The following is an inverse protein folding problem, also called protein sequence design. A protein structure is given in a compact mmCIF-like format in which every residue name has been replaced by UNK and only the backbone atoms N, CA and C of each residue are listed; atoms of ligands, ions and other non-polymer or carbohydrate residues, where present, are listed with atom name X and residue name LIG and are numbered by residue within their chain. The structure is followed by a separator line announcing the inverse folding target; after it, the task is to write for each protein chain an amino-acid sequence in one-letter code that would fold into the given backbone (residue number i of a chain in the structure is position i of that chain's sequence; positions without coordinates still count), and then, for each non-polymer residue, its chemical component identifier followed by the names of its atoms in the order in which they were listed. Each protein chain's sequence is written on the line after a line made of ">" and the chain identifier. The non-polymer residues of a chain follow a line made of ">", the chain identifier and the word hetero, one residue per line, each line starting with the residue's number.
data_IF_592093522462
#
_entry.id   IF_592093522462
#
_cell.length_a   1.000
_cell.length_b   1.000
_cell.length_c   1.000
_cell.angle_alpha   90.00
_cell.angle_beta   90.00
_cell.angle_gamma   90.00
#
_symmetry.space_group_name_H-M   'P 1'
#
loop_
_entity.id
_entity.type
_entity.pdbx_description
1 polymer ?
#
# COMPACT_ATOMS: atom_id res chain seq x y z
N UNK A 1 -22.23 2.18 20.69
CA UNK A 1 -21.18 3.11 20.02
C UNK A 1 -19.55 2.32 20.18
N UNK A 2 -18.69 2.72 19.36
CA UNK A 2 -17.54 1.82 19.58
C UNK A 2 -17.10 2.71 20.82
N UNK A 3 -15.47 1.69 21.13
CA UNK A 3 -14.59 2.63 22.12
C UNK A 3 -14.48 3.64 21.43
N UNK A 4 -13.66 3.70 20.48
CA UNK A 4 -13.09 5.01 19.59
C UNK A 4 -14.35 5.93 18.77
N UNK A 5 -14.14 6.97 18.66
CA UNK A 5 -14.96 7.56 17.88
C UNK A 5 -14.67 7.60 16.34
N UNK A 6 -13.20 7.96 16.07
CA UNK A 6 -12.46 8.14 14.91
C UNK A 6 -11.33 6.98 15.26
N UNK A 7 -10.91 6.75 14.02
CA UNK A 7 -9.52 5.50 14.00
C UNK A 7 -8.63 6.09 12.44
N UNK A 8 -7.48 6.40 13.22
CA UNK A 8 -6.51 7.14 12.02
C UNK A 8 -5.49 6.11 11.32
N UNK A 9 -5.60 5.45 10.67
CA UNK A 9 -5.35 4.43 9.98
C UNK A 9 -4.04 4.77 9.24
N UNK A 10 -2.65 4.61 9.20
CA UNK A 10 -1.65 5.34 8.48
C UNK A 10 -0.39 4.11 7.88
N UNK A 11 -0.58 3.86 6.57
CA UNK A 11 0.00 3.21 6.34
C UNK A 11 1.21 3.32 5.46
N UNK A 12 2.73 3.21 6.22
CA UNK A 12 4.16 3.67 5.62
C UNK A 12 4.28 2.79 4.88
N UNK A 13 3.92 3.20 3.36
CA UNK A 13 3.90 2.08 2.53
C UNK A 13 5.72 1.73 2.24
N UNK A 14 5.65 0.47 2.09
CA UNK A 14 6.84 -0.87 2.22
C UNK A 14 8.21 -0.22 3.40
N UNK A 15 7.37 0.48 4.71
CA UNK A 15 8.48 0.05 5.70
C UNK A 15 8.40 -1.34 6.82
N UNK A 16 9.28 -2.11 5.93
CA UNK A 16 9.17 -3.47 6.28
C UNK A 16 10.22 -3.71 8.04
N UNK A 17 10.12 -4.54 8.51
CA UNK A 17 10.58 -4.57 9.70
C UNK A 17 11.73 -6.06 10.34
N UNK A 18 12.38 -6.12 9.08
CA UNK A 18 12.71 -8.04 9.31
C UNK A 18 12.19 -8.87 8.39
N UNK A 19 12.76 -10.14 7.73
CA UNK A 19 12.45 -10.86 7.23
C UNK A 19 11.63 -11.80 7.89
N UNK A 20 10.15 -12.34 7.35
CA UNK A 20 9.27 -13.42 7.68
C UNK A 20 10.24 -14.78 7.36
N UNK A 21 9.08 -15.51 8.50
CA UNK A 21 10.05 -17.23 8.11
C UNK A 21 9.98 -17.69 6.86
N UNK A 22 8.95 -17.48 5.81
CA UNK A 22 8.88 -17.94 4.42
C UNK A 22 10.00 -16.67 3.43
N UNK A 23 10.61 -15.74 3.62
CA UNK A 23 11.13 -14.70 3.05
C UNK A 23 12.20 -15.72 2.22
N UNK A 24 12.49 -17.32 2.63
CA UNK A 24 13.66 -18.03 1.73
C UNK A 24 12.72 -18.00 0.13
N UNK A 25 11.73 -18.49 0.29
CA UNK A 25 10.95 -19.04 -0.64
C UNK A 25 10.46 -17.69 -1.79
N UNK A 26 10.70 -16.49 -1.11
CA UNK A 26 10.54 -15.43 -2.22
C UNK A 26 11.99 -14.68 -2.57
N UNK A 27 13.10 -15.30 -2.46
CA UNK A 27 14.27 -14.96 -2.43
C UNK A 27 14.86 -13.59 -1.36
N UNK A 28 13.92 -13.18 -0.29
CA UNK A 28 14.56 -12.44 0.63
C UNK A 28 14.73 -12.30 2.04
N UNK A 29 15.29 -13.46 2.02
CA UNK A 29 16.46 -13.76 2.91
C UNK A 29 17.54 -12.86 3.41
N UNK A 30 17.19 -12.33 4.58
CA UNK A 30 18.23 -11.44 5.25
C UNK A 30 17.67 -10.09 5.01
N UNK A 31 16.40 -9.59 4.50
CA UNK A 31 15.85 -8.17 4.07
C UNK A 31 15.41 -7.71 5.83
N UNK A 32 15.70 -6.61 5.34
CA UNK A 32 15.60 -5.22 6.41
C UNK A 32 15.10 -4.15 6.36
N UNK A 33 14.32 -3.77 6.02
CA UNK A 33 14.10 -2.60 5.31
C UNK A 33 14.62 -1.55 6.55
N UNK A 34 13.70 -1.31 7.57
CA UNK A 34 13.98 -0.46 8.76
C UNK A 34 15.17 -0.59 9.26
N UNK A 35 16.09 -1.95 9.32
CA UNK A 35 17.12 -2.18 10.24
C UNK A 35 18.10 -1.63 9.04
N UNK A 36 18.09 -2.11 7.61
CA UNK A 36 19.39 -1.30 7.16
C UNK A 36 19.52 -0.15 6.84
N UNK A 37 18.21 0.57 6.79
CA UNK A 37 18.43 2.02 6.60
C UNK A 37 19.30 2.30 8.12
N UNK A 38 19.01 2.04 9.41
CA UNK A 38 19.15 2.35 10.84
C UNK A 38 20.77 2.03 10.69
N UNK A 39 20.98 0.88 9.84
CA UNK A 39 22.64 0.53 9.88
C UNK A 39 23.28 1.72 9.08
N UNK A 40 22.80 1.95 8.14
CA UNK A 40 23.58 3.11 7.01
C UNK A 40 23.94 4.51 7.78
N UNK A 41 23.36 4.72 8.56
CA UNK A 41 23.20 6.11 9.67
C UNK A 41 22.48 5.82 10.75
N UNK A 42 22.80 7.22 11.50
CA UNK A 42 21.91 7.41 12.76
C UNK A 42 20.40 7.95 12.26
N UNK A 43 19.06 7.60 12.50
CA UNK A 43 18.23 8.16 11.94
C UNK A 43 17.62 8.44 13.11
N UNK A 44 16.68 10.30 12.99
CA UNK A 44 16.19 11.14 14.40
C UNK A 44 14.42 10.81 14.37
N UNK A 45 14.32 9.63 14.66
CA UNK A 45 12.62 8.99 14.74
C UNK A 45 12.60 8.97 16.59
N UNK A 46 12.40 10.25 17.13
CA UNK A 46 12.39 9.81 18.22
C UNK A 46 10.69 9.39 18.51
N UNK A 47 9.99 10.14 17.65
CA UNK A 47 8.51 10.10 18.26
C UNK A 47 7.97 8.80 17.98
N UNK A 48 8.24 8.00 17.22
CA UNK A 48 7.96 6.77 16.29
C UNK A 48 9.11 5.78 17.74
N UNK A 49 10.09 6.15 18.26
CA UNK A 49 10.47 5.20 19.37
C UNK A 49 9.73 5.78 20.65
N UNK A 50 9.36 6.70 20.53
CA UNK A 50 8.36 6.85 21.95
C UNK A 50 6.92 6.18 21.54
N UNK A 51 6.81 5.76 20.67
CA UNK A 51 5.20 4.74 19.95
C UNK A 51 5.71 3.32 20.86
N UNK A 52 7.24 2.92 20.52
CA UNK A 52 7.57 1.54 20.80
C UNK A 52 7.95 1.05 19.18
N UNK A 53 8.39 1.73 18.47
CA UNK A 53 8.81 1.30 17.36
C UNK A 53 10.80 0.90 17.26
N UNK A 54 11.35 0.98 18.65
CA UNK A 54 12.35 0.23 18.88
C UNK A 54 12.64 -1.14 20.09
N UNK A 55 10.86 -1.11 20.45
CA UNK A 55 10.63 -2.19 21.47
C UNK A 55 10.40 -3.47 20.66
N UNK A 56 10.05 -3.29 19.48
CA UNK A 56 9.57 -4.43 18.37
C UNK A 56 10.88 -5.26 17.65
N UNK A 57 11.70 -4.57 17.36
CA UNK A 57 13.01 -5.25 16.73
C UNK A 57 14.37 -4.26 17.29
N UNK A 58 15.45 -4.69 17.60
CA UNK A 58 16.56 -3.54 17.70
C UNK A 58 16.75 -2.89 16.58
N UNK A 59 16.59 -1.73 16.33
CA UNK A 59 17.16 -0.81 15.26
C UNK A 59 18.65 -0.13 15.94
N UNK A 60 19.99 0.02 15.17
CA UNK A 60 21.22 0.29 15.30
C UNK A 60 21.01 2.10 15.62
N UNK A 61 21.23 2.53 16.54
CA UNK A 61 21.49 3.80 17.35
C UNK A 61 20.16 4.21 17.81
N UNK A 62 18.84 3.14 18.30
CA UNK A 62 17.95 3.76 18.56
C UNK A 62 17.91 2.78 20.18
N UNK A 63 17.47 3.92 21.05
CA UNK A 63 17.32 2.99 22.52
C UNK A 63 15.69 2.43 22.65
N UNK A 64 15.61 1.46 22.92
CA UNK A 64 13.97 1.11 23.05
C UNK A 64 13.25 1.76 24.12
N UNK A 65 12.24 2.46 24.17
CA UNK A 65 11.91 3.55 24.98
C UNK A 65 11.36 2.71 26.45
N UNK A 66 12.05 2.84 27.53
CA UNK A 66 11.60 1.94 28.48
C UNK A 66 9.97 2.13 29.43
N UNK A 67 8.97 3.46 28.55
CA UNK A 67 7.86 3.52 28.66
C UNK A 67 6.98 3.81 27.59
N UNK A 68 7.07 2.95 26.57
CA UNK A 68 6.33 3.20 25.45
C UNK A 68 4.68 4.01 25.54
N UNK A 69 4.65 5.25 25.04
CA UNK A 69 2.84 5.46 24.99
C UNK A 69 2.46 4.94 24.65
N UNK A 70 2.76 4.09 23.15
CA UNK A 70 1.62 3.44 22.23
C UNK A 70 1.55 1.73 22.43
N UNK A 71 0.86 0.92 22.34
CA UNK A 71 0.57 -0.26 21.81
C UNK A 71 1.52 -0.83 20.82
N UNK A 72 2.79 -1.72 21.03
CA UNK A 72 3.81 -1.97 19.69
C UNK A 72 3.90 -3.73 19.53
N UNK A 73 4.09 -4.12 18.27
CA UNK A 73 4.20 -5.29 17.64
C UNK A 73 4.88 -5.07 16.35
N UNK A 74 4.45 -6.50 16.11
CA UNK A 74 4.55 -6.71 14.44
C UNK A 74 3.66 -7.83 13.96
N UNK A 75 3.25 -7.48 12.56
CA UNK A 75 2.49 -8.19 11.28
C UNK A 75 3.37 -9.36 10.64
N UNK A 76 2.86 -10.18 10.65
CA UNK A 76 3.41 -11.11 9.35
C UNK A 76 2.06 -10.92 8.25
N UNK A 77 2.77 -11.22 6.94
CA UNK A 77 1.90 -11.55 6.16
C UNK A 77 1.47 -13.02 5.81
N UNK A 78 -0.11 -13.34 5.56
CA UNK A 78 -0.30 -15.14 5.50
C UNK A 78 -0.65 -14.72 3.91
N UNK A 79 -1.02 -14.00 3.35
CA UNK A 79 -0.99 -13.82 1.36
C UNK A 79 0.24 -14.10 0.79
N UNK A 80 -0.33 -14.63 -0.29
CA UNK A 80 1.13 -15.28 -1.16
C UNK A 80 2.68 -14.09 -2.11
N UNK A 81 1.46 -12.83 -1.96
CA UNK A 81 1.57 -11.88 -2.49
C UNK A 81 3.10 -11.24 -1.55
N UNK A 82 3.65 -9.80 -2.07
CA UNK A 82 4.25 -9.26 -1.44
C UNK A 82 4.22 -7.54 -1.86
N UNK A 83 2.94 -7.69 -1.97
CA UNK A 83 2.76 -6.02 -3.38
C UNK A 83 2.08 -5.26 -2.00
N UNK A 84 1.58 -3.94 -2.69
CA UNK A 84 0.93 -3.15 -1.61
C UNK A 84 -0.43 -3.41 -2.27
N UNK A 85 -0.94 -4.25 -2.80
CA UNK A 85 -2.73 -3.95 -2.90
C UNK A 85 -2.55 -5.79 -2.18
N UNK A 86 -1.81 -6.70 -2.07
CA UNK A 86 -1.61 -8.07 -1.36
C UNK A 86 -2.10 -7.14 0.08
N UNK A 87 -0.94 -6.71 0.36
CA UNK A 87 -0.77 -5.91 2.16
C UNK A 87 -2.03 -5.35 2.50
N UNK A 88 -2.51 -4.53 1.75
CA UNK A 88 -3.40 -3.26 2.19
C UNK A 88 -5.16 -4.30 2.06
N UNK A 89 -5.11 -5.44 0.95
CA UNK A 89 -5.96 -6.25 0.93
C UNK A 89 -6.21 -7.26 2.31
N UNK A 90 -4.90 -7.42 2.81
CA UNK A 90 -4.99 -8.82 4.11
C UNK A 90 -5.46 -7.76 4.86
N UNK A 91 -4.55 -6.50 5.16
CA UNK A 91 -5.23 -5.44 6.67
C UNK A 91 -6.91 -5.78 6.52
N UNK A 92 -7.56 -5.54 5.53
CA UNK A 92 -8.85 -5.58 5.78
C UNK A 92 -9.76 -6.61 5.58
N UNK A 93 -8.96 -8.08 5.75
CA UNK A 93 -9.26 -9.43 6.20
C UNK A 93 -9.40 -10.26 4.97
N UNK A 94 -8.73 -9.97 3.58
CA UNK A 94 -8.71 -10.55 2.47
C UNK A 94 -7.65 -11.86 2.32
N UNK A 95 -7.51 -12.37 2.54
CA UNK A 95 -5.90 -13.29 2.25
C UNK A 95 -5.96 -14.26 0.98
N UNK A 96 -4.88 -13.77 -0.16
CA UNK A 96 -4.55 -14.69 -1.62
C UNK A 96 -3.96 -15.32 -1.15
N UNK A 97 -4.77 -16.31 -1.76
CA UNK A 97 -3.94 -18.05 -1.71
C UNK A 97 -3.23 -18.14 -2.96
N UNK A 98 -2.84 -17.04 -3.70
CA UNK A 98 -2.15 -17.16 -4.70
C UNK A 98 -1.76 -15.76 -4.92
N UNK A 99 -0.32 -15.57 -5.20
CA UNK A 99 0.16 -14.22 -5.60
C UNK A 99 -0.60 -13.63 -7.40
N UNK A 100 -0.44 -12.58 -7.00
CA UNK A 100 -0.98 -11.73 -8.46
C UNK A 100 0.33 -12.57 -9.54
N UNK A 101 0.00 -12.89 -10.70
CA UNK A 101 0.76 -13.11 -11.92
C UNK A 101 1.72 -12.18 -12.35
N UNK A 102 3.43 -12.56 -12.43
CA UNK A 102 4.09 -11.62 -13.42
C UNK A 102 4.56 -11.90 -14.54
N UNK A 103 4.48 -11.35 -15.42
CA UNK A 103 5.24 -12.07 -16.59
C UNK A 103 6.63 -11.26 -17.22
N UNK A 104 7.37 -12.10 -16.47
CA UNK A 104 8.62 -11.67 -16.86
C UNK A 104 8.94 -11.81 -18.37
N UNK A 105 8.70 -12.52 -19.26
CA UNK A 105 8.38 -12.64 -20.65
C UNK A 105 7.66 -11.99 -21.61
N UNK A 106 6.69 -11.26 -20.75
CA UNK A 106 5.29 -11.14 -21.77
C UNK A 106 3.74 -11.68 -21.52
N UNK A 107 2.96 -11.40 -21.92
CA UNK A 107 1.97 -12.59 -21.91
C UNK A 107 1.61 -13.80 -22.53
N UNK A 108 1.15 -14.92 -22.27
CA UNK A 108 0.95 -15.93 -23.15
C UNK A 108 0.21 -15.37 -24.61
N UNK A 109 0.50 -16.55 -25.59
CA UNK A 109 0.28 -15.84 -26.71
C UNK A 109 -1.18 -16.38 -27.15
N UNK A 110 -1.22 -17.03 -26.76
CA UNK A 110 -3.55 -17.52 -26.76
C UNK A 110 -3.82 -16.01 -25.85
N UNK A 111 -3.30 -15.81 -24.82
CA UNK A 111 -4.47 -14.55 -24.24
C UNK A 111 -3.96 -13.39 -24.91
N UNK A 112 -2.96 -12.82 -25.57
CA UNK A 112 -2.97 -11.58 -26.47
C UNK A 112 -3.71 -12.15 -28.09
N UNK A 113 -3.60 -13.42 -28.45
CA UNK A 113 -4.47 -13.35 -29.84
C UNK A 113 -5.96 -13.53 -29.47
N UNK A 114 -6.16 -13.89 -28.25
CA UNK A 114 -7.48 -13.61 -28.13
C UNK A 114 -8.00 -12.26 -27.43
N UNK A 115 -7.35 -11.33 -26.79
CA UNK A 115 -7.21 -9.81 -26.41
C UNK A 115 -7.38 -9.06 -27.71
N UNK A 116 -6.84 -9.28 -29.00
CA UNK A 116 -6.61 -8.95 -30.50
C UNK A 116 -8.12 -9.36 -31.13
N UNK A 117 -8.43 -10.44 -31.17
CA UNK A 117 -10.07 -10.73 -31.71
C UNK A 117 -10.53 -10.09 -30.70
N UNK A 118 -10.90 -9.77 -29.62
CA UNK A 118 -11.85 -9.13 -28.71
C UNK A 118 -11.98 -7.41 -28.91
N UNK A 119 -10.85 -6.53 -29.20
CA UNK A 119 -10.48 -5.63 -29.39
C UNK A 119 -10.72 -5.12 -30.92
N UNK A 120 -10.29 -6.21 -31.97
CA UNK A 120 -10.14 -6.49 -33.33
C UNK A 120 -9.18 -5.65 -33.87
N UNK A 121 -8.08 -5.86 -33.13
CA UNK A 121 -6.87 -4.90 -33.27
C UNK A 121 -5.83 -5.84 -32.96
N UNK A 122 -4.84 -5.84 -34.32
CA UNK A 122 -3.05 -6.39 -33.61
C UNK A 122 -2.41 -5.75 -33.06
N UNK A 123 -1.78 -6.57 -31.86
CA UNK A 123 -1.02 -5.44 -30.74
C UNK A 123 0.62 -5.49 -31.00
N UNK A 124 1.48 -4.56 -30.59
CA UNK A 124 2.90 -4.83 -30.66
C UNK A 124 3.57 -4.49 -29.03
N UNK A 125 4.80 -5.15 -29.03
CA UNK A 125 5.03 -4.94 -27.74
C UNK A 125 5.37 -6.73 -27.05
N UNK A 126 4.47 -6.69 -26.03
CA UNK A 126 4.24 -8.34 -25.52
C UNK A 126 5.40 -8.48 -24.69
N UNK A 127 5.33 -7.77 -23.97
CA UNK A 127 7.14 -7.79 -23.27
C UNK A 127 7.24 -6.45 -22.61
N UNK A 128 8.29 -7.22 -20.87
CA UNK A 128 8.73 -6.00 -19.54
C UNK A 128 9.48 -5.05 -20.07
N UNK A 129 8.50 -3.43 -20.15
CA UNK A 129 9.70 -2.48 -20.16
C UNK A 129 9.18 -1.24 -19.52
N UNK A 130 9.88 -0.11 -19.53
CA UNK A 130 9.32 0.81 -18.64
C UNK A 130 8.32 1.47 -19.61
N UNK A 131 7.21 2.19 -19.24
CA UNK A 131 6.30 2.90 -20.15
C UNK A 131 7.07 4.05 -20.97
N UNK A 132 7.78 4.65 -20.80
CA UNK A 132 8.65 6.06 -21.66
C UNK A 132 9.64 5.31 -22.79
N UNK A 133 10.15 3.93 -21.94
CA UNK A 133 10.98 3.57 -23.34
C UNK A 133 10.24 2.88 -24.08
N UNK A 134 9.17 1.84 -23.34
CA UNK A 134 8.49 1.24 -24.72
C UNK A 134 7.73 2.15 -25.78
N UNK A 135 7.47 3.34 -25.57
CA UNK A 135 7.15 4.32 -26.13
C UNK A 135 7.88 5.15 -27.39
N UNK A 136 9.18 5.27 -26.81
CA UNK A 136 10.49 5.56 -27.11
C UNK A 136 10.11 4.69 -28.32
N UNK A 137 10.77 3.38 -28.20
CA UNK A 137 11.18 2.17 -29.10
C UNK A 137 9.97 2.22 -30.19
N UNK A 138 8.52 1.63 -29.93
CA UNK A 138 7.75 1.32 -30.41
C UNK A 138 6.40 2.53 -31.20
N UNK A 139 6.47 3.81 -30.31
CA UNK A 139 5.44 5.05 -30.74
C UNK A 139 5.19 5.07 -32.38
N UNK A 140 6.55 4.95 -32.84
CA UNK A 140 6.39 5.47 -34.30
C UNK A 140 6.02 4.16 -35.02
N UNK A 141 6.25 2.97 -35.01
CA UNK A 141 5.40 1.75 -35.65
C UNK A 141 3.68 1.73 -35.20
N UNK A 142 3.35 1.86 -33.88
CA UNK A 142 2.33 2.09 -33.58
C UNK A 142 1.35 2.95 -34.53
N UNK A 143 1.94 4.75 -34.63
CA UNK A 143 1.61 5.57 -35.33
C UNK A 143 1.30 5.31 -36.47
N UNK A 144 2.18 4.98 -37.57
CA UNK A 144 1.95 4.14 -38.90
C UNK A 144 0.63 3.12 -38.86
N UNK A 145 1.02 1.87 -37.46
CA UNK A 145 0.42 0.44 -38.27
C UNK A 145 -1.08 0.90 -37.55
N UNK A 146 -1.18 1.94 -36.30
CA UNK A 146 -2.83 2.02 -35.42
C UNK A 146 -2.59 0.59 -34.40
N UNK A 147 -1.67 -0.12 -34.41
CA UNK A 147 -1.67 -1.42 -33.43
C UNK A 147 -1.12 -0.87 -32.09
N UNK A 148 -2.20 -1.28 -31.07
CA UNK A 148 -1.58 -0.53 -29.40
C UNK A 148 -0.92 -1.11 -28.99
N UNK A 149 0.22 -0.78 -28.58
CA UNK A 149 1.67 -1.39 -27.66
C UNK A 149 1.10 -2.10 -26.38
N UNK A 150 0.74 -3.25 -26.16
CA UNK A 150 0.52 -3.98 -24.54
C UNK A 150 2.54 -4.48 -24.23
N UNK A 151 2.52 -3.92 -23.21
CA UNK A 151 3.07 -4.44 -22.30
C UNK A 151 3.11 -4.61 -20.99
N UNK A 152 4.43 -4.95 -20.37
CA UNK A 152 4.12 -5.49 -18.95
C UNK A 152 5.14 -4.14 -18.09
N UNK A 153 5.45 -4.99 -16.48
CA UNK A 153 7.17 -4.83 -15.92
C UNK A 153 6.83 -5.65 -14.79
N UNK A 154 8.02 -4.98 -13.68
CA UNK A 154 7.76 -6.03 -12.68
C UNK A 154 6.73 -6.36 -12.04
N UNK A 155 5.72 -5.23 -11.65
CA UNK A 155 4.90 -5.06 -10.97
C UNK A 155 3.78 -6.24 -12.03
N UNK A 156 2.86 -6.69 -11.25
CA UNK A 156 1.67 -7.59 -12.01
C UNK A 156 0.36 -6.22 -12.89
N UNK A 157 0.45 -6.12 -13.70
CA UNK A 157 0.26 -5.46 -14.50
C UNK A 157 0.29 -5.66 -16.19
N UNK A 158 -0.67 -5.39 -16.97
CA UNK A 158 -1.33 -5.47 -18.22
C UNK A 158 -1.31 -3.94 -18.47
N UNK A 159 -0.68 -3.24 -19.09
CA UNK A 159 -0.56 -1.99 -19.88
C UNK A 159 -0.93 -1.89 -21.27
N UNK A 160 -1.27 -0.74 -21.61
CA UNK A 160 -2.12 -0.45 -23.25
C UNK A 160 -1.03 0.83 -23.34
N UNK A 161 -0.54 1.17 -24.33
CA UNK A 161 -0.17 2.66 -24.59
C UNK A 161 -0.38 2.56 -26.15
N UNK A 162 -1.15 4.24 -26.08
CA UNK A 162 -1.83 4.91 -27.55
C UNK A 162 -1.29 5.92 -27.66
N UNK A 163 -1.35 6.41 -29.23
CA UNK A 163 -0.98 7.95 -29.32
C UNK A 163 -2.86 8.31 -29.57
N UNK A 164 -3.17 9.51 -28.58
CA UNK A 164 -4.26 9.83 -28.98
C UNK A 164 -4.99 10.10 -30.11
N UNK A 165 -3.91 10.77 -30.87
CA UNK A 165 -4.60 10.99 -32.41
C UNK A 165 -4.82 9.62 -33.19
N UNK A 166 -4.22 8.42 -32.79
CA UNK A 166 -4.39 7.27 -33.36
C UNK A 166 -5.59 6.65 -33.31
N UNK A 167 -5.39 6.35 -32.04
CA UNK A 167 -6.57 5.80 -31.29
C UNK A 167 -6.58 6.70 -30.05
N UNK A 168 -8.19 6.95 -30.15
CA UNK A 168 -8.96 7.54 -28.98
C UNK A 168 -8.68 7.25 -27.97
N UNK A 169 -8.85 7.88 -26.39
CA UNK A 169 -8.36 7.75 -25.38
C UNK A 169 -9.94 6.75 -25.00
N UNK A 170 -11.26 7.12 -25.87
CA UNK A 170 -12.10 6.48 -24.92
C UNK A 170 -12.19 4.69 -26.09
N UNK A 171 -11.61 4.81 -26.94
CA UNK A 171 -11.41 3.46 -27.60
C UNK A 171 -10.26 3.48 -26.22
N UNK A 172 -9.26 3.44 -26.21
CA UNK A 172 -8.40 2.79 -25.36
C UNK A 172 -8.62 2.50 -23.95
N UNK A 173 -9.29 3.49 -22.97
CA UNK A 173 -10.46 2.58 -21.85
C UNK A 173 -11.52 1.42 -22.33
N UNK A 174 -12.02 1.35 -23.08
CA UNK A 174 -12.65 0.03 -23.74
C UNK A 174 -11.91 -0.60 -24.14
N UNK A 175 -10.67 -0.86 -24.54
CA UNK A 175 -9.96 -2.03 -24.81
C UNK A 175 -9.45 -2.20 -23.66
N UNK A 176 -9.02 -1.39 -21.87
CA UNK A 176 -8.59 -1.65 -20.92
C UNK A 176 -9.84 -3.00 -20.09
N UNK A 177 -10.51 -2.12 -20.45
CA UNK A 177 -12.27 -3.17 -19.46
C UNK A 177 -12.31 -4.12 -20.64
N UNK A 178 -12.47 -4.49 -21.60
CA UNK A 178 -11.70 -5.93 -22.87
C UNK A 178 -10.57 -6.23 -21.70
N UNK A 179 -9.65 -6.13 -21.77
CA UNK A 179 -8.26 -6.37 -20.79
C UNK A 179 -8.45 -7.38 -19.08
N UNK A 180 -9.36 -6.53 -18.97
CA UNK A 180 -9.54 -6.44 -17.47
C UNK A 180 -10.68 -7.98 -17.57
N UNK A 181 -11.73 -7.48 -18.37
CA UNK A 181 -12.32 -8.92 -18.34
C UNK A 181 -11.88 -10.11 -18.69
N UNK A 182 -10.93 -10.43 -19.75
CA UNK A 182 -10.27 -10.70 -19.94
C UNK A 182 -9.13 -11.77 -19.11
N UNK A 183 -8.44 -11.00 -18.49
CA UNK A 183 -7.04 -10.83 -17.64
C UNK A 183 -7.76 -11.79 -15.86
N UNK A 184 -9.03 -12.48 -15.53
CA UNK A 184 -9.46 -13.44 -14.63
C UNK A 184 -8.73 -14.81 -14.19
N UNK A 185 -9.12 -15.44 -13.30
CA UNK A 185 -8.38 -17.09 -13.09
C UNK A 185 -7.02 -17.05 -12.94
N UNK A 186 -6.08 -17.81 -13.51
CA UNK A 186 -5.12 -17.96 -13.39
C UNK A 186 -3.65 -16.51 -14.27
N UNK A 187 -4.81 -15.59 -14.80
CA UNK A 187 -4.03 -14.55 -15.45
C UNK A 187 -4.39 -13.22 -15.12
N UNK A 188 -5.32 -12.89 -13.81
CA UNK A 188 -5.91 -12.12 -12.66
C UNK A 188 -4.15 -11.30 -12.33
N UNK A 189 -3.94 -10.35 -13.23
CA UNK A 189 -3.06 -9.36 -13.15
C UNK A 189 -3.77 -8.15 -12.09
N UNK A 190 -2.85 -7.89 -11.04
CA UNK A 190 -3.31 -7.01 -10.43
C UNK A 190 -3.79 -5.56 -10.74
N UNK A 191 -3.57 -4.73 -11.84
CA UNK A 191 -4.03 -3.84 -12.68
C UNK A 191 -3.83 -3.95 -14.04
N UNK A 192 -5.23 -3.13 -14.85
CA UNK A 192 -4.78 -2.83 -16.20
C UNK A 192 -4.53 -1.41 -16.60
N UNK A 193 -3.95 -0.49 -17.17
CA UNK A 193 -3.40 0.51 -17.49
C UNK A 193 -3.48 1.24 -18.55
N UNK A 194 -4.28 2.17 -18.84
CA UNK A 194 -4.64 2.89 -20.04
C UNK A 194 -2.89 3.92 -19.94
N UNK A 195 -2.49 3.93 -20.62
CA UNK A 195 -1.29 4.67 -21.18
C UNK A 195 -1.36 5.77 -22.61
N UNK A 196 -1.92 6.60 -22.36
CA UNK A 196 -1.97 7.42 -23.68
C UNK A 196 -0.84 8.75 -23.73
N UNK A 197 -0.38 8.44 -25.06
CA UNK A 197 0.93 9.54 -25.08
C UNK A 197 0.16 10.42 -26.43
N UNK A 198 1.12 11.53 -26.17
CA UNK A 198 1.57 12.61 -27.76
C UNK A 198 2.56 12.34 -27.97
N UNK A 199 2.75 13.72 -28.97
CA UNK A 199 3.48 14.12 -29.83
C UNK A 199 4.26 13.46 -31.11
N UNK A 200 5.50 13.55 -31.30
CA UNK A 200 6.08 13.45 -32.84
C UNK A 200 7.60 12.27 -32.30
N UNK A 201 7.33 11.51 -33.25
CA UNK A 201 8.65 10.70 -33.23
C UNK A 201 10.31 11.37 -32.47
N UNK A 202 10.47 10.67 -31.50
CA UNK A 202 11.93 11.08 -30.72
C UNK A 202 11.21 11.76 -29.72
N UNK A 203 10.21 12.10 -29.19
CA UNK A 203 9.41 13.30 -28.49
C UNK A 203 8.10 13.03 -28.39
N UNK A 204 7.72 11.64 -27.70
CA UNK A 204 6.36 11.43 -27.39
C UNK A 204 6.46 11.31 -25.76
N UNK A 205 5.46 12.33 -25.46
CA UNK A 205 4.81 12.63 -24.14
C UNK A 205 3.95 11.64 -23.32
N UNK A 206 3.88 10.79 -22.39
CA UNK A 206 2.75 10.69 -21.69
C UNK A 206 1.68 11.66 -20.83
N UNK A 207 0.40 11.16 -21.54
CA UNK A 207 -0.95 12.54 -21.28
C UNK A 207 -0.93 12.28 -19.95
N UNK A 208 -1.75 13.55 -19.00
CA UNK A 208 -2.36 13.12 -17.46
C UNK A 208 -3.82 12.35 -17.94
N UNK A 209 -3.91 11.61 -18.98
CA UNK A 209 -5.04 10.78 -19.17
C UNK A 209 -4.64 9.70 -18.93
N UNK A 210 -3.45 9.27 -17.66
CA UNK A 210 -3.72 7.53 -17.51
C UNK A 210 -5.19 7.53 -16.76
N UNK A 211 -5.26 6.31 -17.14
CA UNK A 211 -6.56 4.97 -15.91
C UNK A 211 -6.35 3.50 -15.68
N UNK A 212 -6.33 3.68 -14.22
CA UNK A 212 -5.53 1.97 -13.80
C UNK A 212 -7.26 1.65 -14.00
N UNK A 213 -7.09 0.32 -14.37
CA UNK A 213 -8.64 -0.76 -14.15
C UNK A 213 -8.03 -2.02 -13.31
N UNK A 214 -8.03 -1.89 -12.02
CA UNK A 214 -7.61 -2.67 -10.64
C UNK A 214 -8.69 -3.91 -10.39
N UNK A 215 -7.75 -4.70 -10.42
CA UNK A 215 -8.66 -6.12 -9.83
C UNK A 215 -9.85 -5.52 -8.30
N UNK A 216 -10.99 -6.18 -8.14
CA UNK A 216 -11.87 -6.08 -7.44
C UNK A 216 -11.34 -6.72 -6.28
N UNK A 217 -11.77 -5.79 -5.30
CA UNK A 217 -11.00 -6.98 -3.79
C UNK A 217 -12.13 -7.75 -3.63
N UNK A 218 -11.78 -9.14 -3.14
CA UNK A 218 -12.84 -10.33 -3.26
C UNK A 218 -13.89 -9.55 -2.02
N UNK A 219 -14.46 -10.29 -1.45
CA UNK A 219 -15.83 -10.10 -0.62
C UNK A 219 -16.19 -11.16 0.61
N UNK A 220 -16.13 -10.87 1.90
CA UNK A 220 -16.67 -9.37 2.74
C UNK A 220 -14.77 -9.18 2.66
N UNK A 221 -15.10 -7.55 2.98
CA UNK A 221 -13.83 -6.89 3.90
C UNK A 221 -13.83 -6.13 4.66
N UNK A 222 -13.38 -5.63 5.37
CA UNK A 222 -13.68 -4.51 6.08
C UNK A 222 -14.46 -3.24 6.33
N UNK A 223 -14.38 -2.55 4.93
CA UNK A 223 -15.07 -2.04 4.11
C UNK A 223 -16.56 -1.91 3.75
N UNK A 224 -16.61 -3.33 3.93
CA UNK A 224 -17.81 -4.11 3.59
C UNK A 224 -18.57 -3.70 4.93
N UNK A 225 -18.14 -3.96 6.22
CA UNK A 225 -18.16 -4.59 7.42
C UNK A 225 -18.35 -2.95 8.12
N UNK A 226 -17.78 -2.12 7.80
CA UNK A 226 -17.71 -0.63 8.35
C UNK A 226 -19.06 0.24 7.62
N UNK A 227 -19.43 -0.23 6.12
CA UNK A 227 -20.33 0.31 5.15
C UNK A 227 -22.26 -0.21 5.96
N UNK A 228 -21.83 -1.95 6.30
CA UNK A 228 -22.78 -2.33 7.24
C UNK A 228 -23.49 -1.52 8.30
N UNK A 229 -22.68 -1.07 9.32
CA UNK A 229 -22.24 -0.23 10.26
C UNK A 229 -22.53 1.42 9.91
N UNK A 230 -23.17 1.75 8.55
CA UNK A 230 -22.61 3.17 8.52
C UNK A 230 -21.78 3.95 9.19
N UNK A 231 -20.54 3.23 9.36
CA UNK A 231 -19.50 4.13 9.62
C UNK A 231 -18.65 4.42 8.16
N UNK A 232 -18.33 5.82 8.03
CA UNK A 232 -17.53 6.11 6.50
C UNK A 232 -16.10 6.42 7.03
N UNK A 233 -15.86 5.83 5.83
CA UNK A 233 -14.33 5.78 5.34
C UNK A 233 -13.73 6.96 4.30
N UNK A 234 -12.50 7.37 5.46
CA UNK A 234 -12.37 8.59 4.49
C UNK A 234 -10.86 8.33 4.28
N UNK A 235 -10.32 7.95 2.60
CA UNK A 235 -9.40 7.56 2.10
C UNK A 235 -8.22 8.40 2.18
N UNK A 236 -7.07 8.42 1.72
CA UNK A 236 -6.11 9.62 1.60
C UNK A 236 -4.97 8.78 1.10
N UNK A 237 -4.56 9.52 -0.29
CA UNK A 237 -3.51 8.97 -1.01
C UNK A 237 -4.08 8.33 -2.01
N UNK A 238 -3.53 6.58 -1.92
CA UNK A 238 -3.80 5.52 -2.91
C UNK A 238 -4.84 4.74 -2.36
N UNK A 239 -5.92 4.91 -1.30
CA UNK A 239 -6.54 4.31 -0.48
C UNK A 239 -7.71 3.54 -1.35
N UNK A 240 -8.43 4.74 -2.23
CA UNK A 240 -9.59 4.91 -3.14
C UNK A 240 -8.76 3.84 -3.66
N UNK A 241 -7.13 4.17 -4.99
CA UNK A 241 -7.41 3.16 -6.16
C UNK A 241 -7.05 1.60 -5.51
N UNK A 242 -6.60 1.42 -4.25
CA UNK A 242 -6.00 0.23 -3.78
C UNK A 242 -7.73 -0.88 -3.83
N UNK A 243 -8.43 -0.11 -3.18
CA UNK A 243 -9.77 -0.81 -2.90
C UNK A 243 -10.78 -0.53 -4.28
N UNK A 244 -10.39 0.32 -5.17
CA UNK A 244 -11.39 0.19 -6.48
C UNK A 244 -12.42 1.00 -6.20
N UNK A 245 -12.21 2.25 -5.42
CA UNK A 245 -13.60 3.02 -5.05
C UNK A 245 -14.29 2.10 -3.87
N UNK A 246 -14.20 0.85 -3.34
CA UNK A 246 -15.55 0.31 -2.65
C UNK A 246 -15.35 0.37 -1.57
N UNK A 247 -16.31 1.06 -0.71
CA UNK A 247 -16.33 1.44 0.43
C UNK A 247 -15.46 2.57 1.01
N UNK A 248 -15.11 3.08 0.04
CA UNK A 248 -14.16 4.09 0.23
C UNK A 248 -14.88 5.68 -0.69
N UNK A 249 -16.11 6.11 -0.52
CA UNK A 249 -16.51 6.72 -1.73
C UNK A 249 -16.33 8.51 -0.75
N UNK A 250 -15.93 8.90 0.14
CA UNK A 250 -14.89 10.28 0.49
C UNK A 250 -13.39 9.93 0.29
N UNK A 251 -12.40 10.38 -0.28
CA UNK A 251 -11.36 10.76 -0.42
C UNK A 251 -10.47 11.77 -1.18
N UNK A 252 -9.14 11.99 -0.83
CA UNK A 252 -8.52 12.67 -1.55
C UNK A 252 -7.17 12.35 -1.84
N UNK A 253 -6.77 13.00 -3.04
CA UNK A 253 -5.36 12.43 -3.28
C UNK A 253 -4.13 13.04 -2.42
N UNK A 254 -2.88 12.89 -2.73
CA UNK A 254 -1.59 13.29 -2.05
C UNK A 254 -1.00 13.48 -3.29
N UNK A 255 0.23 14.58 -3.28
CA UNK A 255 1.10 14.77 -3.98
C UNK A 255 2.71 14.19 -3.37
N UNK A 256 2.47 13.75 -2.32
CA UNK A 256 3.35 12.75 -1.87
C UNK A 256 3.45 13.04 0.21
N UNK A 257 4.03 12.46 0.60
CA UNK A 257 4.19 12.41 2.10
C UNK A 257 3.40 13.17 3.20
N UNK A 258 4.31 14.09 3.03
CA UNK A 258 4.20 15.75 3.33
C UNK A 258 2.63 15.88 3.16
N UNK A 259 1.94 15.89 2.11
CA UNK A 259 0.71 16.60 1.94
C UNK A 259 -0.33 15.74 2.45
N UNK A 260 0.26 14.68 2.84
CA UNK A 260 -0.55 13.43 3.42
C UNK A 260 -0.76 13.10 4.55
N UNK A 261 -0.16 14.11 5.43
CA UNK A 261 0.14 14.18 6.75
C UNK A 261 -0.52 15.71 7.27
N UNK A 262 -0.54 16.35 6.36
CA UNK A 262 -1.29 17.97 6.38
C UNK A 262 -2.69 17.16 5.83
N UNK A 263 -2.94 16.66 4.98
CA UNK A 263 -4.79 15.73 4.70
C UNK A 263 -5.20 15.30 6.21
N UNK A 264 -4.16 14.74 6.56
CA UNK A 264 -4.98 13.71 8.18
C UNK A 264 -5.21 14.71 9.32
N UNK A 265 -4.15 15.73 9.05
CA UNK A 265 -4.41 16.93 9.98
C UNK A 265 -5.73 17.73 9.99
N UNK A 266 -6.10 18.26 8.49
CA UNK A 266 -7.13 18.91 8.65
C UNK A 266 -8.37 17.67 8.68
N UNK A 267 -8.21 16.52 8.06
CA UNK A 267 -9.49 15.46 8.59
C UNK A 267 -9.97 15.47 10.39
N UNK A 268 -8.68 15.97 10.98
CA UNK A 268 -9.34 16.10 12.50
C UNK A 268 -10.42 16.94 13.22
N UNK A 269 -10.02 18.26 12.13
CA UNK A 269 -11.26 19.19 12.30
C UNK A 269 -12.57 19.14 11.57
N UNK A 270 -12.12 18.12 10.26
CA UNK A 270 -13.79 18.38 9.71
C UNK A 270 -14.06 16.51 9.67
N UNK A 271 -13.64 15.52 10.39
CA UNK A 271 -14.38 14.00 10.41
C UNK A 271 -14.53 14.11 11.86
N UNK A 272 -15.89 14.07 12.42
CA UNK A 272 -16.02 13.76 13.83
C UNK A 272 -16.40 12.12 14.09
N UNK A 273 -16.29 11.38 13.17
CA UNK A 273 -15.88 9.55 13.58
C UNK A 273 -15.70 9.08 12.14
N UNK A 274 -15.69 7.76 12.60
CA UNK A 274 -15.32 6.58 11.50
C UNK A 274 -13.69 6.24 11.23
N UNK A 275 -13.54 5.65 9.95
CA UNK A 275 -12.02 5.74 9.37
C UNK A 275 -11.66 6.74 8.97
N UNK A 276 -10.46 7.20 9.07
CA UNK A 276 -9.29 7.85 8.39
C UNK A 276 -8.42 7.10 7.82
N UNK A 277 -8.06 6.36 6.68
CA UNK A 277 -7.54 5.57 6.23
C UNK A 277 -5.92 6.06 5.12
N UNK A 278 -4.70 6.47 5.77
CA UNK A 278 -4.04 6.98 4.70
C UNK A 278 -2.81 6.16 4.66
N UNK A 279 -2.53 6.02 3.14
CA UNK A 279 -1.30 5.43 2.34
C UNK A 279 -0.55 6.77 1.75
N UNK A 280 1.14 6.12 2.64
CA UNK A 280 2.30 7.14 2.55
C UNK A 280 3.13 6.61 1.65
N UNK A 281 3.27 6.87 0.23
CA UNK A 281 3.66 6.41 -0.69
C UNK A 281 4.80 6.27 -1.22
N UNK A 282 4.99 7.61 -0.62
CA UNK A 282 6.39 8.19 -0.84
C UNK A 282 7.90 6.97 -0.73
N UNK A 283 8.20 6.08 0.30
CA UNK A 283 8.85 5.42 0.64
C UNK A 283 9.05 4.21 -0.11
N UNK A 284 7.82 3.79 -0.70
CA UNK A 284 7.88 2.88 -1.48
C UNK A 284 8.59 3.41 -3.39
N UNK A 285 7.59 4.26 -3.51
CA UNK A 285 7.94 4.80 -4.77
C UNK A 285 9.15 5.28 -5.10
N UNK A 286 9.54 6.38 -4.23
CA UNK A 286 10.44 7.70 -4.48
C UNK A 286 12.02 7.19 -3.90
N UNK A 287 11.58 5.81 -3.35
CA UNK A 287 13.30 5.49 -2.56
C UNK A 287 13.36 3.63 -2.18
N UNK A 288 12.79 2.99 -2.09
CA UNK A 288 12.31 1.73 -2.04
C UNK A 288 12.86 1.03 -2.87
N UNK A 289 12.16 1.44 -4.25
CA UNK A 289 12.19 0.88 -5.59
C UNK A 289 13.62 1.53 -6.22
N UNK A 290 14.18 2.81 -5.73
CA UNK A 290 15.42 3.52 -6.30
C UNK A 290 16.65 3.23 -5.16
N UNK A 291 16.61 2.46 -4.08
CA UNK A 291 17.48 1.97 -3.53
C UNK A 291 18.55 3.37 -3.40
N UNK A 292 17.19 4.09 -2.56
CA UNK A 292 17.92 5.49 -2.51
C UNK A 292 17.58 5.57 -0.15
N UNK A 293 18.83 4.94 0.23
CA UNK A 293 18.90 4.51 1.37
C UNK A 293 18.73 6.23 2.17
N UNK A 294 19.54 7.16 1.55
CA UNK A 294 19.27 8.01 2.40
C UNK A 294 18.06 8.92 2.19
N UNK A 295 17.61 8.89 1.14
CA UNK A 295 15.76 9.57 0.74
C UNK A 295 15.20 8.92 2.08
N UNK A 296 14.93 7.64 1.81
CA UNK A 296 14.32 7.00 2.67
C UNK A 296 14.40 7.06 4.11
N UNK A 297 15.70 7.02 4.61
CA UNK A 297 15.79 7.90 6.00
C UNK A 297 15.49 9.33 6.20
N UNK A 298 15.57 10.52 5.31
CA UNK A 298 14.95 11.53 5.52
C UNK A 298 13.83 11.80 5.30
N UNK A 299 12.74 10.69 4.66
CA UNK A 299 11.33 10.62 4.84
C UNK A 299 10.72 10.34 6.21
N UNK A 300 11.28 9.22 6.56
CA UNK A 300 11.23 8.41 7.74
C UNK A 300 11.35 9.86 9.18
N UNK A 301 12.67 10.97 8.58
CA UNK A 301 12.83 11.85 9.82
C UNK A 301 11.72 12.37 9.57
N UNK A 302 11.29 13.16 8.49
CA UNK A 302 9.91 14.01 8.28
C UNK A 302 9.15 13.63 8.47
N UNK A 303 8.41 12.40 8.50
CA UNK A 303 7.03 11.80 9.18
C UNK A 303 7.31 11.77 10.23
N UNK A 304 8.39 11.26 11.09
CA UNK A 304 8.54 11.67 12.55
C UNK A 304 8.20 12.89 13.03
N UNK A 305 8.84 14.16 12.60
CA UNK A 305 8.47 15.33 12.54
C UNK A 305 7.23 16.01 12.77
N UNK A 306 6.49 15.56 11.75
CA UNK A 306 4.87 15.59 11.50
C UNK A 306 4.10 14.91 12.16
N UNK A 307 4.85 13.91 12.68
CA UNK A 307 4.00 12.60 13.79
C UNK A 307 3.99 13.50 15.36
N UNK A 308 4.75 14.44 15.22
CA UNK A 308 5.02 15.10 16.57
C UNK A 308 4.10 16.53 16.86
N UNK A 309 3.34 16.90 15.82
CA UNK A 309 3.12 18.02 15.55
C UNK A 309 1.63 17.36 15.39
N UNK A 310 1.21 15.96 15.08
CA UNK A 310 -0.57 15.41 14.85
C UNK A 310 -0.73 14.75 16.15
N UNK A 311 0.24 14.14 16.67
CA UNK A 311 0.16 13.34 18.12
C UNK A 311 -1.03 14.34 18.97
N UNK A 312 -0.38 15.31 19.61
CA UNK A 312 -1.34 16.20 20.71
C UNK A 312 -2.37 16.73 19.84
N UNK A 313 -3.12 16.70 18.67
CA UNK A 313 -4.04 16.95 18.16
C UNK A 313 -5.34 15.98 18.40
N UNK A 314 -4.75 14.70 18.70
CA UNK A 314 -5.97 13.70 19.35
C UNK A 314 -6.44 13.45 20.60
N UNK A 315 -7.88 13.39 20.14
CA UNK A 315 -8.59 13.43 21.54
C UNK A 315 -8.82 11.93 22.19
N UNK A 316 -8.76 11.73 23.28
CA UNK A 316 -9.31 10.63 24.38
C UNK A 316 -10.18 9.36 23.43
N UNK A 317 -10.72 10.04 22.65
CA UNK A 317 -11.77 9.09 21.85
C UNK A 317 -11.14 9.08 19.88
N UNK A 318 -9.95 9.20 20.05
CA UNK A 318 -9.14 8.85 19.09
C UNK A 318 -8.16 7.42 19.17
N UNK A 319 -8.20 6.56 18.05
CA UNK A 319 -6.68 5.94 18.02
C UNK A 319 -6.45 6.21 16.67
N UNK A 320 -4.92 5.86 16.88
CA UNK A 320 -4.05 5.94 15.60
C UNK A 320 -3.55 5.19 16.01
N UNK A 321 -3.68 4.47 14.36
CA UNK A 321 -3.31 2.85 13.84
C UNK A 321 -1.36 3.25 13.53
N UNK A 322 -0.30 2.87 13.08
CA UNK A 322 0.68 3.13 11.53
C UNK A 322 0.97 1.78 11.71
N UNK A 323 1.20 1.49 10.60
CA UNK A 323 1.76 0.13 10.16
C UNK A 323 2.17 0.25 8.77
N UNK A 324 3.10 -0.53 8.08
CA UNK A 324 3.20 -0.82 6.75
C UNK A 324 2.28 -2.21 6.08
N UNK A 325 2.39 -1.89 4.94
CA UNK A 325 1.89 -3.36 4.06
C UNK A 325 3.08 -4.41 3.41
N UNK A 326 3.92 -3.76 3.04
CA UNK A 326 5.41 -4.86 3.16
C UNK A 326 6.69 -4.53 3.34
N UNK A 327 7.62 -4.74 2.79
CA UNK A 327 9.06 -4.14 3.08
C UNK A 327 9.44 -3.92 1.41
N UNK A 328 10.44 -3.20 1.31
CA UNK A 328 10.79 -2.52 0.47
C UNK A 328 12.51 -2.29 0.58
N UNK A 329 13.52 -3.50 1.24
CA UNK A 329 14.61 -3.08 1.52
C UNK A 329 15.35 -2.38 0.35
N UNK A 330 15.94 -0.87 0.54
CA UNK A 330 16.50 0.03 -0.17
C UNK A 330 18.19 -0.20 -0.44
N UNK A 331 18.92 -1.44 0.20
CA UNK A 331 20.18 -1.29 0.59
C UNK A 331 20.82 -1.68 -0.80
N UNK A 332 21.61 -1.13 -1.13
CA UNK A 332 22.77 -1.69 -2.41
C UNK A 332 22.87 -2.86 -2.43
N UNK A 333 22.83 -3.96 -1.34
CA UNK A 333 23.86 -5.58 -1.37
C UNK A 333 22.53 -6.14 -2.72
N UNK A 334 21.57 -5.58 -2.46
CA UNK A 334 20.43 -6.24 -3.05
C UNK A 334 20.27 -6.02 -4.29
N UNK A 335 20.10 -7.41 -5.11
CA UNK A 335 20.53 -7.10 -6.77
C UNK A 335 18.52 -6.49 -7.25
N UNK A 336 17.94 -7.15 -7.09
CA UNK A 336 16.71 -6.25 -7.09
C UNK A 336 15.99 -5.25 -6.32
N UNK A 337 15.43 -4.51 -7.17
CA UNK A 337 14.44 -3.10 -6.59
C UNK A 337 12.91 -3.56 -6.53
N UNK A 338 12.99 -5.28 -5.90
CA UNK A 338 11.39 -5.77 -5.84
C UNK A 338 10.88 -5.62 -4.25
N UNK A 339 9.62 -5.48 -4.24
CA UNK A 339 9.18 -5.84 -2.57
C UNK A 339 10.04 -6.89 -1.75
N UNK A 340 10.05 -7.08 -0.49
CA UNK A 340 10.30 -7.73 0.14
C UNK A 340 9.30 -8.43 1.44
N UNK A 341 9.60 -9.39 1.42
CA UNK A 341 8.81 -10.41 1.73
C UNK A 341 9.20 -10.21 4.01
N UNK A 342 8.91 -9.46 4.16
CA UNK A 342 8.74 -8.65 5.70
C UNK A 342 7.93 -8.84 6.79
N UNK A 343 8.13 -8.72 8.13
CA UNK A 343 7.12 -8.20 9.01
C UNK A 343 7.23 -6.71 8.98
N UNK A 344 5.95 -6.23 9.51
CA UNK A 344 5.59 -5.10 8.71
C UNK A 344 5.60 -4.44 10.76
N UNK A 345 5.55 -2.96 10.90
CA UNK A 345 5.29 -2.21 12.38
C UNK A 345 3.73 -2.49 12.60
N UNK A 346 3.76 -2.68 14.00
CA UNK A 346 2.38 -2.06 14.39
C UNK A 346 2.68 -1.50 15.78
N UNK A 347 2.14 -0.46 15.27
CA UNK A 347 2.03 1.01 16.63
C UNK A 347 0.51 1.46 16.32
N UNK A 348 0.26 1.40 17.59
CA UNK A 348 -1.29 1.89 18.12
C UNK A 348 -1.43 2.97 19.43
N UNK A 349 -1.99 3.91 19.12
CA UNK A 349 -2.15 4.80 20.26
C UNK A 349 -3.28 5.63 20.48
N UNK A 350 -3.34 5.82 21.67
CA UNK A 350 -4.23 7.09 22.14
C UNK A 350 -4.29 7.68 23.19
N UNK A 351 -4.49 9.07 23.51
CA UNK A 351 -4.26 9.59 24.55
C UNK A 351 -4.90 9.00 25.76
N UNK A 352 -5.81 8.48 25.77
CA UNK A 352 -6.75 7.41 26.44
C UNK A 352 -6.56 6.20 27.02
N UNK A 353 -5.55 5.10 26.54
CA UNK A 353 -5.19 3.85 26.88
C UNK A 353 -3.87 3.09 25.85
N UNK A 354 -3.64 2.43 25.82
CA UNK A 354 -2.89 1.92 25.25
C UNK A 354 -1.20 1.61 25.01
N UNK A 355 -0.96 2.44 26.76
CA UNK A 355 0.57 3.02 27.00
C UNK A 355 1.09 1.52 27.37
N UNK A 356 2.26 1.29 26.62
CA UNK A 356 3.36 -0.28 27.01
C UNK A 356 2.87 -1.57 26.91
N UNK A 357 1.93 -1.25 26.19
CA UNK A 357 1.43 -2.80 25.64
C UNK A 357 1.52 -3.40 24.46
N UNK A 358 2.70 -4.82 24.77
CA UNK A 358 3.15 -5.40 23.63
C UNK A 358 2.00 -6.38 23.12
N UNK A 359 1.53 -5.83 21.85
CA UNK A 359 0.26 -6.91 21.18
C UNK A 359 1.34 -8.28 20.73
N UNK A 360 2.58 -7.97 20.87
CA UNK A 360 3.79 -9.29 20.13
C UNK A 360 3.85 -9.28 18.58
N UNK A 361 3.47 -10.76 18.08
CA UNK A 361 4.16 -11.02 16.72
C UNK A 361 2.61 -11.60 16.27
N UNK A 362 1.76 -11.01 15.24
CA UNK A 362 0.52 -11.29 14.44
C UNK A 362 0.62 -11.69 13.71
N UNK A 363 0.16 -13.00 13.54
CA UNK A 363 -0.14 -13.76 12.55
C UNK A 363 -0.60 -13.16 11.02
N UNK A 364 -1.40 -12.07 11.21
CA UNK A 364 -1.73 -11.56 9.65
C UNK A 364 -2.55 -10.43 10.08
N UNK A 365 -1.84 -8.98 8.75
CA UNK A 365 -2.08 -8.07 8.74
C UNK A 365 -3.67 -7.75 9.52
N UNK A 366 -4.35 -8.64 8.94
CA UNK A 366 -5.47 -8.74 9.00
C UNK A 366 -6.25 -8.43 10.41
N UNK A 367 -5.38 -8.50 11.39
CA UNK A 367 -5.40 -8.41 12.87
C UNK A 367 -5.98 -7.10 13.37
N UNK A 368 -5.23 -5.70 12.73
CA UNK A 368 -5.31 -4.36 12.27
C UNK A 368 -6.89 -4.17 12.03
N UNK A 369 -6.71 -4.55 10.82
CA UNK A 369 -8.27 -5.23 10.39
C UNK A 369 -9.83 -5.04 11.24
N UNK A 370 -9.67 -6.81 12.08
CA UNK A 370 -10.26 -6.95 12.83
C UNK A 370 -10.39 -6.00 14.07
N UNK A 371 -9.84 -5.45 14.85
CA UNK A 371 -9.46 -4.71 15.55
C UNK A 371 -10.57 -3.52 15.36
N UNK A 372 -10.18 -2.52 14.12
CA UNK A 372 -10.77 -1.47 13.72
C UNK A 372 -12.29 -2.01 13.37
N UNK A 373 -12.51 -3.47 13.01
CA UNK A 373 -14.06 -3.74 12.68
C UNK A 373 -14.70 -4.25 13.94
N UNK A 374 -13.89 -4.65 15.05
CA UNK A 374 -14.46 -4.89 16.52
C UNK A 374 -15.04 -3.68 17.30
N UNK A 375 -13.90 -2.51 17.40
CA UNK A 375 -14.12 -0.93 17.43
C UNK A 375 -15.53 -0.54 17.15
N UNK A 376 -16.03 -0.90 15.94
CA UNK A 376 -17.50 -0.38 15.41
C UNK A 376 -18.49 -1.71 15.40
N UNK A 377 -17.90 -2.69 16.04
CA UNK A 377 -19.09 -3.77 16.59
C UNK A 377 -19.21 -4.84 15.51
N UNK A 378 -18.33 -4.50 14.45
CA UNK A 378 -18.15 -5.71 13.34
C UNK A 378 -16.95 -6.73 13.59
N UNK A 379 -17.02 -7.96 12.03
CA UNK A 379 -16.22 -8.91 12.36
C UNK A 379 -15.87 -8.86 10.64
N UNK A 380 -14.54 -8.92 10.43
CA UNK A 380 -14.11 -9.41 9.60
C UNK A 380 -13.68 -11.17 9.44
N UNK A 381 -13.70 -11.60 7.87
CA UNK A 381 -13.76 -12.95 7.94
C UNK A 381 -12.02 -13.73 8.57
N UNK A 382 -11.15 -12.74 8.44
CA UNK A 382 -10.20 -13.13 8.88
C UNK A 382 -9.62 -12.22 10.13
N UNK A 383 -8.19 -12.58 11.43
CA UNK A 383 -7.64 -12.17 11.88
C UNK A 383 -8.43 -11.94 13.48
N UNK A 384 -7.10 -11.68 14.07
CA UNK A 384 -7.90 -11.46 16.07
C UNK A 384 -7.64 -9.78 16.08
N UNK A 385 -8.29 -9.28 16.65
CA UNK A 385 -8.81 -8.39 17.38
C UNK A 385 -7.75 -8.02 18.58
N UNK A 386 -6.68 -7.05 18.68
CA UNK A 386 -6.19 -6.95 20.20
C UNK A 386 -6.54 -5.81 20.77
N UNK A 387 -8.12 -5.04 20.28
CA UNK A 387 -8.63 -4.19 20.89
C UNK A 387 -8.76 -4.32 22.72
N UNK A 388 -9.20 -5.36 23.08
CA UNK A 388 -9.28 -5.31 24.31
C UNK A 388 -7.68 -5.69 25.44
N UNK A 389 -6.35 -5.56 24.26
CA UNK A 389 -5.41 -5.57 25.22
C UNK A 389 -5.00 -4.33 25.44
N UNK A 390 -5.52 -3.52 24.68
CA UNK A 390 -5.34 -1.97 24.37
C UNK A 390 -6.54 -1.49 25.91
N UNK A 391 -7.57 -2.00 26.13
CA UNK A 391 -8.56 -1.39 26.98
C UNK A 391 -8.16 -2.05 28.64
N UNK A 392 -7.34 -2.99 28.57
CA UNK A 392 -6.98 -3.36 30.08
C UNK A 392 -6.09 -2.21 30.88
N UNK A 393 -5.27 -1.31 30.14
CA UNK A 393 -4.51 -0.10 30.94
C UNK A 393 -5.21 0.96 31.41
N UNK A 394 -6.63 1.08 30.60
CA UNK A 394 -7.43 1.97 30.91
C UNK A 394 -7.97 1.93 32.23
N UNK A 395 -8.20 0.32 32.62
CA UNK A 395 -9.46 0.35 34.05
C UNK A 395 -8.47 0.09 34.98
N UNK A 396 -7.15 0.30 35.04
CA UNK A 396 -6.02 1.01 36.21
C UNK A 396 -5.32 1.89 36.39
N UNK A 397 -5.87 2.92 35.86
CA UNK A 397 -5.05 4.43 35.69
C UNK A 397 -6.91 4.78 36.17
N UNK A 398 -7.97 4.62 36.57
CA UNK A 398 -8.93 5.09 36.39
C UNK A 398 -9.00 4.95 37.91
N UNK A 399 -8.39 3.58 38.68
CA UNK A 399 -8.22 3.09 39.71
C UNK A 399 -7.33 3.34 40.78
N UNK A 400 -6.52 4.65 40.59
CA UNK A 400 -5.23 5.34 41.40
C UNK A 400 -5.69 6.66 41.23
#
# INVERSE_FOLDING_TARGET
>A
MGEFERIFWIVLDSVGIGELPDAAEYGDLGRNTLGHIAESRPLEIPNLVHLGLANIAPLKHQTPAAAPIGAYGKGATRSQGKDTTTGHWEMAGVWLHQAFPVYKNGFPRDLIEEFEKQIGRKTIGNKPASGTEIIKELGEEHVRTGKPIVYTSGDSVFQIATHEEVIPVAELYHMCEVARKLLDGPHRVGRVIARPFTGMPGRYVRTTRRHDYAVDPPKPMLMDVLAERKVRVFGIGKIHDIYNGRGVEEYVTTKGNADGMEKLTVAISERKSGLIFCNLVDFDMLYGHRKDVEGFAKSLEEFDRLLAEFLPLLSLSDMLVITADHGCDPDPRWATTDHSREYVPILAYSPGGGAGVNVGVRDTLADMGQTIAENFGGTIPQGKSFLNEMRKQRSNEVAR
#
